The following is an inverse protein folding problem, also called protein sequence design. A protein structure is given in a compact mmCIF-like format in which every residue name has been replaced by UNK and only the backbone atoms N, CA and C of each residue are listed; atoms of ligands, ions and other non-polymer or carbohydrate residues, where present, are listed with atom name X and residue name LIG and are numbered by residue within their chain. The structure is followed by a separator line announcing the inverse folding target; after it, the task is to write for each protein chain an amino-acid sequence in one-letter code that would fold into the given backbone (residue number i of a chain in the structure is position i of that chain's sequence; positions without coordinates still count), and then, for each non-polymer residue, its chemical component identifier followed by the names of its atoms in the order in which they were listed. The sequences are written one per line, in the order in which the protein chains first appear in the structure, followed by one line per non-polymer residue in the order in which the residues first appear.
data_IF_451575803886
#
_entry.id   IF_451575803886
#
_cell.length_a   1.000
_cell.length_b   1.000
_cell.length_c   1.000
_cell.angle_alpha   90.00
_cell.angle_beta   90.00
_cell.angle_gamma   90.00
#
_symmetry.space_group_name_H-M   'P 1'
#
loop_
_entity.id
_entity.type
_entity.pdbx_description
1 polymer ?
#
# COMPACT_ATOMS: atom_id res chain seq x y z
N UNK A 1 -2.00 29.52 15.80
CA UNK A 1 -1.73 28.48 14.66
C UNK A 1 -2.36 27.48 15.01
N UNK A 2 -3.32 27.11 14.89
CA UNK A 2 -4.44 25.58 14.92
C UNK A 2 -3.39 24.59 14.21
N UNK A 3 -2.23 23.56 14.72
CA UNK A 3 -1.93 22.55 13.64
C UNK A 3 -3.29 21.56 13.47
N UNK A 4 -3.40 21.26 12.42
CA UNK A 4 -4.73 20.03 12.33
C UNK A 4 -4.47 18.84 13.19
N UNK A 5 -5.17 18.88 14.11
CA UNK A 5 -5.08 17.15 14.93
C UNK A 5 -5.26 15.92 13.77
N UNK A 6 -4.12 15.54 13.18
CA UNK A 6 -4.11 14.44 11.96
C UNK A 6 -2.82 13.83 12.61
N UNK A 7 -2.49 12.96 11.79
CA UNK A 7 -0.83 11.89 12.06
C UNK A 7 -0.70 11.38 10.85
N UNK A 8 0.25 11.16 10.70
CA UNK A 8 0.92 10.64 9.07
C UNK A 8 1.25 9.31 9.66
N UNK A 9 0.81 7.77 8.76
CA UNK A 9 1.12 6.48 8.71
C UNK A 9 2.09 6.23 7.57
N UNK A 10 3.09 5.96 7.31
CA UNK A 10 4.00 5.52 6.39
C UNK A 10 4.34 4.23 6.69
N UNK A 11 3.98 3.49 5.74
CA UNK A 11 4.66 1.86 5.82
C UNK A 11 5.66 1.73 4.01
N UNK A 12 6.87 2.08 4.79
CA UNK A 12 7.88 1.42 3.81
C UNK A 12 9.25 0.90 4.10
N UNK A 13 8.40 -0.63 4.24
CA UNK A 13 9.60 -1.34 4.34
C UNK A 13 9.92 -1.88 3.44
N UNK A 14 10.82 -1.44 2.64
CA UNK A 14 11.16 -1.03 0.85
C UNK A 14 11.99 -2.81 0.75
N UNK A 15 13.04 -2.86 2.00
CA UNK A 15 14.27 -3.61 1.74
C UNK A 15 13.01 -5.32 2.40
N UNK A 16 11.88 -5.52 2.34
CA UNK A 16 11.02 -6.91 2.79
C UNK A 16 11.13 -7.67 1.83
N UNK A 17 11.35 -9.04 2.29
CA UNK A 17 10.56 -10.28 1.28
C UNK A 17 9.32 -10.28 0.73
N UNK A 18 8.82 -10.87 -0.19
CA UNK A 18 7.41 -10.57 -0.63
C UNK A 18 6.70 -10.95 0.43
N UNK A 19 6.65 -12.24 1.11
CA UNK A 19 5.88 -12.49 2.42
C UNK A 19 5.68 -11.30 3.24
N UNK A 20 6.63 -10.84 3.74
CA UNK A 20 7.23 -9.73 4.81
C UNK A 20 6.18 -7.99 4.20
N UNK A 21 6.43 -8.11 3.13
CA UNK A 21 6.41 -7.28 2.62
C UNK A 21 4.49 -7.03 2.56
N UNK A 22 3.93 -8.06 1.95
CA UNK A 22 2.46 -8.46 1.97
C UNK A 22 2.09 -8.48 3.24
N UNK A 23 2.43 -8.91 4.29
CA UNK A 23 1.79 -8.94 5.53
C UNK A 23 2.17 -7.30 5.98
N UNK A 24 3.36 -6.53 5.92
CA UNK A 24 2.62 -5.00 6.12
C UNK A 24 2.25 -4.36 5.76
N UNK A 25 1.88 -4.83 4.19
CA UNK A 25 0.80 -3.46 3.53
C UNK A 25 -0.66 -4.13 4.35
N UNK A 26 -1.01 -5.27 4.07
CA UNK A 26 -2.45 -5.65 4.49
C UNK A 26 -2.40 -5.10 5.69
N UNK A 27 -1.67 -4.93 6.39
CA UNK A 27 -1.65 -4.57 8.04
C UNK A 27 -2.14 -3.11 8.29
N UNK A 28 -0.86 -2.53 7.25
CA UNK A 28 -1.48 -1.18 6.97
C UNK A 28 -2.29 -0.79 6.50
N UNK A 29 -3.42 -1.14 5.64
CA UNK A 29 -4.40 -1.21 4.90
C UNK A 29 -5.72 -1.76 6.03
N UNK A 30 -5.65 -2.38 6.82
CA UNK A 30 -6.50 -2.74 8.14
C UNK A 30 -6.10 -1.97 8.93
N UNK A 31 -5.38 -0.94 9.81
CA UNK A 31 -4.73 0.09 10.05
C UNK A 31 -5.85 1.45 9.76
N UNK A 32 -5.64 1.81 8.51
CA UNK A 32 -6.20 2.62 7.72
C UNK A 32 -7.74 2.60 7.73
N UNK A 33 -8.24 1.72 7.58
CA UNK A 33 -9.69 1.35 7.68
C UNK A 33 -10.33 1.22 8.85
N UNK A 34 -9.40 0.58 10.41
CA UNK A 34 -9.85 0.64 11.79
C UNK A 34 -9.52 1.92 12.74
N UNK A 35 -8.25 2.44 12.18
CA UNK A 35 -7.49 3.55 13.42
C UNK A 35 -8.08 5.00 12.43
N UNK A 36 -8.06 4.77 11.37
CA UNK A 36 -7.74 6.88 10.66
C UNK A 36 -9.24 7.30 11.41
N UNK A 37 -8.78 8.04 11.16
CA UNK A 37 -9.94 9.48 11.20
C UNK A 37 -9.24 10.38 10.63
N UNK A 38 -10.83 11.54 10.40
CA UNK A 38 -10.92 12.50 8.93
C UNK A 38 -9.69 13.01 8.62
N UNK A 39 -8.31 13.33 9.22
CA UNK A 39 -7.13 14.12 9.17
C UNK A 39 -6.11 13.35 8.78
N UNK A 40 -5.93 12.00 9.51
CA UNK A 40 -5.10 11.09 9.27
C UNK A 40 -4.91 10.65 8.07
N UNK A 41 -3.48 10.56 7.60
CA UNK A 41 -3.31 10.44 6.09
C UNK A 41 -1.90 9.41 6.05
N UNK A 42 -2.61 7.88 5.49
CA UNK A 42 -2.03 6.64 5.10
C UNK A 42 -1.15 6.73 4.31
N UNK A 43 0.21 6.15 3.70
CA UNK A 43 0.84 6.35 2.31
C UNK A 43 1.48 4.76 2.55
N UNK A 44 1.12 3.79 2.13
CA UNK A 44 0.96 2.61 1.96
C UNK A 44 1.74 2.31 0.57
N UNK A 45 3.41 1.84 0.80
CA UNK A 45 4.60 1.52 -0.52
C UNK A 45 4.23 0.30 -1.07
N UNK A 46 3.52 -0.22 -1.67
CA UNK A 46 3.71 -1.86 -2.28
C UNK A 46 5.12 -1.92 -2.91
N UNK A 47 5.68 -0.62 -3.07
CA UNK A 47 7.11 -0.83 -3.93
C UNK A 47 8.36 -2.11 -2.54
N UNK A 48 9.04 -2.84 -3.30
CA UNK A 48 9.86 -3.29 -2.55
C UNK A 48 11.21 -4.02 -3.53
N UNK A 49 12.94 -3.24 -2.73
CA UNK A 49 13.61 -3.97 -3.82
C UNK A 49 13.83 -5.65 -3.22
N UNK A 50 13.46 -5.92 -2.35
CA UNK A 50 13.19 -7.24 -2.00
C UNK A 50 14.80 -7.27 -0.59
N UNK A 51 14.65 -8.70 -0.69
CA UNK A 51 15.71 -9.08 0.45
C UNK A 51 17.08 -9.38 0.17
N UNK A 52 17.26 -9.42 -1.00
CA UNK A 52 18.18 -9.64 -2.04
C UNK A 52 19.19 -8.53 -1.42
N UNK A 53 20.53 -9.12 -2.03
CA UNK A 53 21.61 -7.72 -2.18
C UNK A 53 21.64 -7.13 -3.50
N UNK A 54 21.22 -7.54 -4.20
CA UNK A 54 20.24 -6.85 -5.65
C UNK A 54 19.52 -6.94 -5.96
N UNK A 55 18.78 -5.62 -5.90
CA UNK A 55 17.44 -5.21 -6.06
C UNK A 55 16.60 -5.86 -7.08
N UNK A 56 15.59 -6.64 -6.81
CA UNK A 56 14.83 -6.83 -8.23
C UNK A 56 13.30 -6.03 -8.45
N UNK A 57 13.47 -4.93 -7.77
CA UNK A 57 12.14 -4.54 -8.33
C UNK A 57 10.72 -4.91 -9.30
N UNK A 58 11.96 -4.65 -10.15
CA UNK A 58 10.26 -5.33 -11.39
C UNK A 58 9.88 -7.02 -10.98
N UNK A 59 10.28 -7.77 -10.38
CA UNK A 59 9.92 -8.69 -9.95
C UNK A 59 9.08 -8.91 -9.52
N UNK A 60 9.11 -8.00 -7.92
CA UNK A 60 8.71 -7.86 -6.81
C UNK A 60 7.34 -7.42 -6.66
N UNK A 61 7.40 -6.07 -7.93
CA UNK A 61 6.12 -5.34 -8.49
C UNK A 61 5.57 -6.42 -8.97
N UNK A 62 5.79 -7.21 -9.90
CA UNK A 62 4.83 -8.32 -10.83
C UNK A 62 4.27 -9.19 -9.82
N UNK A 63 4.52 -9.55 -8.95
CA UNK A 63 4.18 -10.34 -7.99
C UNK A 63 3.14 -9.61 -6.66
N UNK A 64 3.70 -8.43 -6.26
CA UNK A 64 2.67 -7.97 -5.45
C UNK A 64 1.38 -7.51 -5.89
N UNK A 65 1.72 -6.66 -7.49
CA UNK A 65 0.28 -6.17 -8.14
C UNK A 65 -0.30 -7.14 -8.77
N UNK A 66 0.76 -8.22 -9.17
CA UNK A 66 -0.89 -9.47 -9.15
C UNK A 66 -1.54 -10.22 -8.03
N UNK A 67 -1.07 -10.21 -6.86
CA UNK A 67 -1.91 -10.22 -5.76
C UNK A 67 -2.69 -9.58 -5.08
N UNK A 68 -2.49 -7.83 -5.16
CA UNK A 68 -3.18 -7.28 -5.24
C UNK A 68 -4.44 -7.16 -6.18
N UNK A 69 -4.07 -7.32 -7.76
CA UNK A 69 -5.18 -7.50 -8.30
C UNK A 69 -6.26 -8.86 -7.89
N UNK A 70 -5.49 -9.99 -6.95
CA UNK A 70 -6.47 -11.16 -6.48
C UNK A 70 -6.71 -10.35 -5.73
N UNK A 71 -6.73 -9.52 -4.96
CA UNK A 71 -7.59 -9.53 -3.35
C UNK A 71 -8.88 -8.75 -3.73
N UNK A 72 -9.47 -9.40 -2.63
CA UNK A 72 -11.21 -8.39 -2.38
C UNK A 72 -10.64 -7.22 -1.16
N UNK A 73 -11.24 -5.88 -2.52
CA UNK A 73 -11.00 -4.93 -1.79
C UNK A 73 -12.34 -4.43 -1.45
N UNK A 74 -13.00 -4.03 -0.02
CA UNK A 74 -13.97 -3.65 0.09
C UNK A 74 -14.39 -1.96 0.06
N UNK A 75 -15.15 -1.60 -0.38
CA UNK A 75 -15.31 -0.31 -0.19
C UNK A 75 -15.21 1.06 0.93
N UNK A 76 -13.94 0.73 1.33
CA UNK A 76 -13.30 1.53 2.47
C UNK A 76 -12.09 2.72 1.93
N UNK A 77 -12.28 3.08 3.11
CA UNK A 77 -10.55 4.16 3.19
C UNK A 77 -9.26 3.39 3.05
N UNK A 78 -8.44 3.27 2.06
CA UNK A 78 -7.13 2.78 2.26
C UNK A 78 -6.02 3.61 2.09
N UNK A 79 -5.78 4.86 2.62
CA UNK A 79 -5.02 5.72 2.30
C UNK A 79 -4.67 6.39 0.95
N UNK A 80 -3.41 6.10 0.29
CA UNK A 80 -3.04 6.54 -0.79
C UNK A 80 -1.79 5.37 -0.91
N UNK A 81 -2.09 4.94 -1.77
CA UNK A 81 -1.16 3.47 -2.69
C UNK A 81 0.23 3.43 -3.40
N UNK A 82 1.09 3.33 -3.11
CA UNK A 82 2.29 3.88 -3.83
C UNK A 82 2.86 2.67 -4.84
N UNK A 83 2.73 2.10 -6.24
CA UNK A 83 2.85 1.12 -6.40
C UNK A 83 4.42 0.73 -7.33
N UNK A 84 5.74 -0.17 -7.85
CA UNK A 84 6.23 -0.14 -8.58
C UNK A 84 5.28 -0.61 -10.12
N UNK A 85 6.14 -0.77 -11.21
CA UNK A 85 5.10 -1.01 -12.26
C UNK A 85 3.51 -0.69 -12.61
N UNK A 86 2.91 0.31 -12.07
CA UNK A 86 1.57 0.02 -11.83
C UNK A 86 1.06 0.06 -13.80
N UNK A 87 0.23 -0.93 -13.68
CA UNK A 87 -0.55 -0.95 -14.94
C UNK A 87 -1.86 -0.17 -14.67
N UNK A 88 -2.93 0.20 -15.52
CA UNK A 88 -3.95 0.19 -15.72
C UNK A 88 -5.03 -0.42 -14.84
N UNK A 89 -4.83 -1.96 -15.17
CA UNK A 89 -5.90 -2.30 -14.42
C UNK A 89 -5.58 -2.45 -12.91
N UNK A 90 -4.36 -1.96 -12.39
CA UNK A 90 -4.05 -1.33 -10.82
C UNK A 90 -4.61 -0.58 -10.36
N UNK A 91 -4.36 0.45 -11.29
CA UNK A 91 -4.76 1.63 -10.74
C UNK A 91 -6.43 1.97 -10.69
N UNK A 92 -7.03 1.30 -12.06
CA UNK A 92 -8.48 1.40 -12.24
C UNK A 92 -8.77 0.76 -10.58
N UNK A 93 -8.42 -0.58 -10.59
CA UNK A 93 -8.39 -1.12 -8.99
C UNK A 93 -8.73 -0.09 -7.88
N UNK A 94 -7.90 0.73 -7.69
CA UNK A 94 -7.31 1.87 -6.33
C UNK A 94 -8.96 2.45 -6.42
N UNK A 95 -9.00 3.14 -7.71
CA UNK A 95 -9.95 4.49 -8.05
C UNK A 95 -11.28 3.47 -7.61
N UNK A 96 -11.71 2.59 -8.08
CA UNK A 96 -12.67 1.97 -8.12
C UNK A 96 -13.15 1.82 -6.38
N UNK A 97 -12.74 1.93 -5.41
CA UNK A 97 -12.29 1.73 -4.12
C UNK A 97 -13.09 3.42 -3.71
N UNK A 98 -13.20 4.42 -3.90
CA UNK A 98 -13.31 5.38 -3.73
C UNK A 98 -14.99 5.56 -4.10
N UNK A 99 -16.31 5.51 -3.63
CA UNK A 99 -17.32 5.74 -4.12
C UNK A 99 -17.81 7.35 -2.49
#
# INVERSE_FOLDING_TARGET
MKVSDGSLFVQDRFEYGLADKQNAIEKSLEDAETVANKNDVFINFASTKGSLPVGHSYFFAKKMNERFLQSELEDKYFGRLIFDYATSAVASKVIETNF
#
